data_IF_316853056049
#
_entry.id   IF_316853056049
#
_cell.length_a   1.000
_cell.length_b   1.000
_cell.length_c   1.000
_cell.angle_alpha   90.00
_cell.angle_beta   90.00
_cell.angle_gamma   90.00
#
_symmetry.space_group_name_H-M   'P 1'
#
loop_
_entity.id
_entity.type
_entity.pdbx_description
1 polymer ?
#
# COMPACT_ATOMS: atom_id res chain seq x y z
N UNK A 1 71.79 0.31 27.12
CA UNK A 1 70.99 -1.04 27.57
C UNK A 1 69.84 -1.37 27.32
N UNK A 2 69.06 -1.25 26.11
CA UNK A 2 67.94 -1.95 26.33
C UNK A 2 67.77 -2.21 24.82
N UNK A 3 68.12 -3.71 24.53
CA UNK A 3 68.05 -4.42 23.69
C UNK A 3 66.59 -5.33 23.46
N UNK A 4 66.57 -5.08 22.58
CA UNK A 4 65.43 -6.29 22.10
C UNK A 4 64.84 -7.21 22.20
N UNK A 5 63.33 -7.37 22.02
CA UNK A 5 62.08 -8.56 22.30
C UNK A 5 61.44 -8.17 20.73
N UNK A 6 61.88 -8.22 20.15
CA UNK A 6 61.20 -8.45 18.87
C UNK A 6 61.04 -10.34 18.37
N UNK A 7 60.63 -10.55 19.26
CA UNK A 7 59.88 -12.41 19.18
C UNK A 7 59.08 -12.83 17.90
N UNK A 8 59.70 -12.90 17.40
CA UNK A 8 59.28 -14.39 16.37
C UNK A 8 57.34 -14.74 16.85
N UNK A 9 56.17 -13.99 15.91
CA UNK A 9 55.30 -14.86 16.03
C UNK A 9 55.34 -15.03 14.53
N UNK A 10 55.20 -16.84 14.70
CA UNK A 10 55.24 -17.92 13.49
C UNK A 10 53.84 -17.80 12.98
N UNK A 11 53.73 -17.26 11.76
CA UNK A 11 52.98 -17.49 10.55
C UNK A 11 51.40 -17.10 10.66
N UNK A 12 51.09 -16.06 10.97
CA UNK A 12 49.52 -15.68 10.60
C UNK A 12 49.63 -15.10 8.78
N UNK A 13 50.41 -15.18 8.20
CA UNK A 13 50.55 -15.14 6.64
C UNK A 13 50.85 -16.10 5.45
N UNK A 14 49.56 -17.20 5.72
CA UNK A 14 49.42 -18.03 4.26
C UNK A 14 47.80 -18.20 4.20
N UNK A 15 46.60 -17.55 4.83
CA UNK A 15 45.36 -17.63 4.69
C UNK A 15 44.65 -16.65 3.98
N UNK A 16 44.82 -16.01 3.55
CA UNK A 16 43.89 -14.92 2.73
C UNK A 16 44.50 -15.87 1.46
N UNK A 17 44.72 -16.54 1.10
CA UNK A 17 44.14 -17.44 0.20
C UNK A 17 43.08 -16.69 -0.66
N UNK A 18 42.65 -16.32 -1.68
CA UNK A 18 41.79 -15.90 -2.37
C UNK A 18 40.44 -16.70 -2.31
N UNK A 19 39.44 -16.14 -1.57
CA UNK A 19 37.97 -17.27 -1.66
C UNK A 19 37.57 -17.56 -2.89
N UNK A 20 37.11 -18.87 -3.14
CA UNK A 20 37.07 -19.47 -4.35
C UNK A 20 36.03 -18.76 -4.65
N UNK A 21 35.91 -17.59 -6.00
CA UNK A 21 34.83 -16.96 -6.32
C UNK A 21 33.32 -17.67 -5.88
N UNK A 22 32.42 -16.93 -5.38
CA UNK A 22 31.23 -17.67 -4.98
C UNK A 22 30.23 -18.38 -6.23
N UNK A 23 30.31 -19.04 -6.75
CA UNK A 23 29.28 -19.70 -7.67
C UNK A 23 28.16 -18.80 -7.58
N UNK A 24 27.39 -18.75 -8.78
CA UNK A 24 26.49 -17.85 -8.89
C UNK A 24 25.49 -18.43 -8.49
N UNK A 25 24.54 -17.98 -7.55
CA UNK A 25 23.77 -18.74 -6.61
C UNK A 25 22.31 -19.42 -8.07
N UNK A 26 21.83 -20.61 -7.52
CA UNK A 26 21.09 -21.50 -8.23
C UNK A 26 19.76 -20.21 -8.10
N UNK A 27 19.01 -20.62 -9.20
CA UNK A 27 17.89 -20.32 -9.16
C UNK A 27 16.32 -20.56 -8.60
N UNK A 28 16.20 -21.71 -7.72
CA UNK A 28 16.04 -22.50 -6.51
C UNK A 28 16.32 -22.18 -5.57
N UNK A 29 18.24 -21.28 -5.03
CA UNK A 29 18.83 -20.80 -3.97
C UNK A 29 17.73 -19.20 -3.43
N UNK A 30 17.50 -18.65 -4.88
CA UNK A 30 16.74 -17.04 -5.06
C UNK A 30 15.62 -17.25 -4.72
N UNK A 31 14.39 -18.12 -5.07
CA UNK A 31 13.20 -18.44 -4.84
C UNK A 31 13.32 -19.30 -3.49
N UNK A 32 13.82 -19.70 -3.08
CA UNK A 32 14.09 -19.98 -1.63
C UNK A 32 13.87 -18.43 0.04
N UNK A 33 14.93 -18.02 -0.60
CA UNK A 33 15.30 -16.96 -0.16
C UNK A 33 14.25 -15.50 -0.37
N UNK A 34 13.65 -15.83 -1.42
CA UNK A 34 12.59 -14.55 -1.66
C UNK A 34 11.74 -15.31 -1.12
N UNK A 35 11.31 -16.42 -1.17
CA UNK A 35 10.23 -16.66 0.19
C UNK A 35 10.66 -16.81 1.42
N UNK A 36 11.68 -17.19 2.37
CA UNK A 36 11.95 -16.95 3.20
C UNK A 36 11.86 -15.46 3.85
N UNK A 37 12.57 -14.29 2.96
CA UNK A 37 12.03 -13.00 3.47
C UNK A 37 10.40 -12.62 3.18
N UNK A 38 9.81 -12.90 2.57
CA UNK A 38 8.17 -13.33 2.60
C UNK A 38 7.43 -13.39 3.39
N UNK A 39 7.92 -14.18 4.07
CA UNK A 39 7.31 -15.60 5.08
C UNK A 39 7.66 -14.51 6.72
N UNK A 40 8.70 -14.20 6.65
CA UNK A 40 9.17 -13.47 7.63
C UNK A 40 8.39 -11.74 7.90
N UNK A 41 8.13 -10.97 6.60
CA UNK A 41 7.60 -10.03 6.64
C UNK A 41 6.05 -10.41 6.68
N UNK A 42 5.48 -11.66 6.09
CA UNK A 42 4.25 -12.24 6.67
C UNK A 42 3.90 -12.64 8.24
N UNK A 43 5.15 -13.12 8.61
CA UNK A 43 4.70 -13.24 10.42
C UNK A 43 5.21 -11.83 11.24
N UNK A 44 5.61 -11.04 10.57
CA UNK A 44 5.66 -10.06 11.80
C UNK A 44 3.89 -9.38 11.48
N UNK A 45 3.01 -9.55 10.44
CA UNK A 45 2.18 -8.98 10.36
C UNK A 45 1.18 -9.68 11.43
N UNK A 46 1.16 -10.60 12.17
CA UNK A 46 0.37 -11.07 12.81
C UNK A 46 0.78 -10.38 14.23
N UNK A 47 1.98 -9.88 14.59
CA UNK A 47 2.05 -9.15 15.68
C UNK A 47 1.35 -7.66 15.90
N UNK A 48 1.68 -7.25 14.46
CA UNK A 48 1.16 -5.65 13.79
C UNK A 48 -0.15 -5.34 14.10
N UNK A 49 -1.28 -6.86 13.22
CA UNK A 49 -2.39 -7.31 13.57
C UNK A 49 -3.00 -6.15 14.42
N UNK A 50 -2.52 -6.47 15.63
CA UNK A 50 -3.19 -5.75 17.09
C UNK A 50 -2.98 -4.33 17.40
N UNK A 51 -2.08 -3.96 16.69
CA UNK A 51 -1.79 -2.59 16.84
C UNK A 51 -2.84 -1.88 15.99
N UNK A 52 -2.30 -2.39 14.92
CA UNK A 52 -2.71 -1.41 13.24
C UNK A 52 -4.25 -1.19 12.88
N UNK A 53 -4.53 -2.69 13.62
CA UNK A 53 -6.33 -2.99 13.20
C UNK A 53 -7.32 -1.71 14.06
N UNK A 54 -6.98 -1.71 15.11
CA UNK A 54 -7.97 -0.60 15.43
C UNK A 54 -7.81 1.00 15.52
N UNK A 55 -6.01 1.27 14.72
CA UNK A 55 -6.13 2.13 14.45
C UNK A 55 -6.71 2.74 12.70
N UNK A 56 -6.26 1.77 12.32
CA UNK A 56 -7.08 1.18 11.01
C UNK A 56 -8.60 1.87 10.87
N UNK A 57 -9.08 0.85 11.48
CA UNK A 57 -10.42 0.35 11.66
C UNK A 57 -11.18 2.04 12.33
N UNK A 58 -10.74 2.63 13.04
CA UNK A 58 -11.31 3.79 13.86
C UNK A 58 -11.98 4.57 13.05
N UNK A 59 -11.33 5.45 12.01
CA UNK A 59 -11.62 6.64 11.10
C UNK A 59 -13.01 5.94 10.38
N UNK A 60 -12.36 4.78 9.60
CA UNK A 60 -13.31 3.97 8.69
C UNK A 60 -14.92 4.06 9.36
N UNK A 61 -14.30 3.56 10.32
CA UNK A 61 -16.03 2.88 11.87
C UNK A 61 -16.77 4.17 11.66
N UNK A 62 -15.97 5.64 12.33
CA UNK A 62 -16.80 6.85 12.85
C UNK A 62 -17.32 7.31 11.35
N UNK A 63 -16.39 7.51 10.56
CA UNK A 63 -17.11 7.92 9.16
C UNK A 63 -18.10 7.49 8.41
N UNK A 64 -18.60 5.87 8.29
CA UNK A 64 -19.18 5.44 8.20
C UNK A 64 -20.44 5.66 8.95
N UNK A 65 -20.17 5.38 10.54
CA UNK A 65 -21.43 5.40 11.35
C UNK A 65 -22.09 7.48 11.11
N UNK A 66 -21.02 7.98 11.09
CA UNK A 66 -21.24 9.81 11.00
C UNK A 66 -21.88 9.74 9.92
N UNK A 67 -21.57 9.34 8.82
CA UNK A 67 -22.57 9.83 7.32
C UNK A 67 -23.71 8.69 6.90
N UNK A 68 -24.01 7.74 7.66
CA UNK A 68 -25.06 6.66 7.20
C UNK A 68 -25.73 6.88 8.41
N UNK A 69 -25.66 6.89 9.63
CA UNK A 69 -26.40 7.15 10.73
C UNK A 69 -27.22 8.35 11.30
N UNK A 70 -25.85 9.28 12.02
CA UNK A 70 -25.88 10.43 12.51
C UNK A 70 -26.33 11.10 11.21
N UNK A 71 -26.26 11.43 10.05
CA UNK A 71 -26.61 12.78 9.21
C UNK A 71 -27.76 12.44 8.58
N UNK A 72 -28.38 11.24 8.56
CA UNK A 72 -30.04 11.08 8.14
C UNK A 72 -30.86 11.39 8.89
N UNK A 73 -30.27 11.01 10.65
CA UNK A 73 -31.10 11.10 11.43
C UNK A 73 -31.52 12.81 11.82
N UNK A 74 -30.33 13.96 11.71
CA UNK A 74 -30.26 14.83 11.50
C UNK A 74 -30.83 15.39 10.48
N UNK A 75 -31.46 15.03 9.86
CA UNK A 75 -32.31 15.72 8.87
C UNK A 75 -30.87 16.11 7.33
N UNK A 76 -29.72 15.94 7.50
CA UNK A 76 -29.01 15.99 6.42
C UNK A 76 -28.15 15.13 6.08
N UNK A 77 -28.80 14.17 5.69
CA UNK A 77 -28.24 12.88 4.88
C UNK A 77 -28.27 12.90 3.43
N UNK A 78 -27.07 13.00 2.87
CA UNK A 78 -26.94 12.83 1.43
C UNK A 78 -27.63 11.56 0.82
N UNK A 79 -28.09 12.13 0.11
CA UNK A 79 -29.46 11.09 -0.65
C UNK A 79 -31.08 11.24 0.00
N UNK A 80 -31.29 12.40 0.70
CA UNK A 80 -32.31 12.09 2.02
C UNK A 80 -33.77 12.44 1.28
N UNK A 81 -33.66 12.73 -0.22
CA UNK A 81 -34.51 12.92 -1.59
C UNK A 81 -35.44 11.99 -1.49
N UNK A 82 -35.82 11.06 -1.25
CA UNK A 82 -36.61 9.96 -1.28
C UNK A 82 -36.18 8.69 -2.29
N UNK A 83 -36.87 7.80 -2.25
CA UNK A 83 -36.63 6.84 -2.89
C UNK A 83 -35.05 5.86 -2.96
N UNK A 84 -34.84 5.70 -1.80
CA UNK A 84 -33.45 4.63 -2.13
C UNK A 84 -32.37 5.47 -2.10
N UNK A 85 -31.98 7.34 -2.38
CA UNK A 85 -31.12 7.39 -2.19
C UNK A 85 -29.71 6.98 -1.44
N UNK A 86 -30.31 7.18 0.03
CA UNK A 86 -29.10 6.56 1.52
C UNK A 86 -28.76 5.53 1.03
N UNK A 87 -29.59 4.46 0.55
CA UNK A 87 -29.18 3.53 0.24
C UNK A 87 -28.07 3.05 -1.09
N UNK A 88 -28.05 4.17 -1.86
CA UNK A 88 -27.44 4.26 -2.84
C UNK A 88 -26.19 4.60 -2.07
N UNK A 89 -26.02 5.78 -1.34
CA UNK A 89 -25.08 6.62 -0.85
C UNK A 89 -24.24 5.54 0.08
N UNK A 90 -24.90 4.78 0.51
CA UNK A 90 -24.25 3.89 1.65
C UNK A 90 -23.21 2.94 0.86
N UNK A 91 -23.95 2.52 -0.28
CA UNK A 91 -23.13 1.72 -1.32
C UNK A 91 -22.59 1.97 -2.03
N UNK A 92 -22.14 3.68 -2.43
CA UNK A 92 -21.41 4.46 -3.12
C UNK A 92 -19.78 4.09 -2.21
N UNK A 93 -20.46 5.08 -1.03
CA UNK A 93 -19.40 4.65 0.12
C UNK A 93 -18.42 3.38 0.20
N UNK A 94 -18.97 2.39 0.39
CA UNK A 94 -18.41 1.10 0.59
C UNK A 94 -17.10 1.13 -0.55
N UNK A 95 -17.17 1.11 -1.56
CA UNK A 95 -15.98 0.96 -2.73
C UNK A 95 -15.41 2.10 -2.26
N UNK A 96 -15.50 3.34 -1.86
CA UNK A 96 -14.14 3.96 -1.84
C UNK A 96 -13.28 3.78 -0.80
N UNK A 97 -14.35 3.12 0.50
CA UNK A 97 -13.79 3.33 1.88
C UNK A 97 -13.20 1.78 1.42
N UNK A 98 -13.09 0.61 0.98
CA UNK A 98 -11.89 -0.18 0.82
C UNK A 98 -10.74 0.49 0.03
N UNK A 99 -10.91 1.04 -0.70
CA UNK A 99 -9.53 1.56 -1.71
C UNK A 99 -8.87 2.38 -0.54
N UNK A 100 -9.54 3.38 0.20
CA UNK A 100 -8.83 4.18 1.20
C UNK A 100 -8.58 3.40 2.23
N UNK A 101 -8.79 1.87 2.67
CA UNK A 101 -8.23 1.19 3.52
C UNK A 101 -6.83 0.34 3.20
N UNK A 102 -7.26 -0.02 1.42
CA UNK A 102 -6.28 -0.55 0.93
C UNK A 102 -4.62 0.51 0.77
N UNK A 103 -5.13 1.71 0.47
CA UNK A 103 -3.87 2.73 -0.55
C UNK A 103 -3.45 3.48 1.03
N UNK A 104 -3.64 2.85 2.27
CA UNK A 104 -3.36 3.83 3.27
C UNK A 104 -2.60 2.56 4.01
N UNK A 105 -3.00 1.39 4.05
CA UNK A 105 -2.49 -0.10 4.47
C UNK A 105 -1.33 -0.40 3.92
N UNK A 106 -1.12 -0.25 2.13
CA UNK A 106 -0.11 -0.68 1.54
C UNK A 106 0.97 0.76 1.45
N UNK A 107 0.56 1.99 1.51
CA UNK A 107 1.56 2.92 1.42
C UNK A 107 2.14 3.11 3.05
N UNK A 108 1.47 2.99 4.19
CA UNK A 108 1.96 2.75 5.95
C UNK A 108 3.15 1.49 5.99
N UNK A 109 2.54 0.49 5.22
CA UNK A 109 3.24 -0.58 6.01
C UNK A 109 4.66 -0.87 5.20
N UNK A 110 4.77 -0.27 3.93
CA UNK A 110 6.31 -0.35 3.48
C UNK A 110 7.17 0.77 3.48
N UNK A 111 6.37 2.06 4.00
CA UNK A 111 7.33 3.21 3.51
C UNK A 111 7.63 3.70 5.22
N UNK A 112 7.15 2.82 5.90
CA UNK A 112 7.70 3.14 7.33
C UNK A 112 8.82 2.20 7.92
N UNK A 113 8.41 0.94 7.60
CA UNK A 113 9.63 -0.04 7.98
C UNK A 113 10.74 -0.09 7.17
N UNK A 114 10.35 0.61 5.77
CA UNK A 114 11.88 0.80 4.83
C UNK A 114 12.63 1.99 5.50
N UNK A 115 11.84 2.98 5.77
CA UNK A 115 12.40 4.06 6.01
C UNK A 115 13.13 3.87 7.31
N UNK A 116 12.59 3.29 8.36
CA UNK A 116 13.40 2.99 10.03
C UNK A 116 14.39 1.88 9.74
N UNK A 117 14.52 0.98 8.29
CA UNK A 117 15.46 -0.26 7.96
C UNK A 117 16.47 0.38 7.81
N UNK A 118 16.30 1.92 6.75
CA UNK A 118 17.79 2.86 6.05
C UNK A 118 18.22 4.01 7.73
N UNK A 119 17.03 4.21 8.78
CA UNK A 119 17.85 5.24 9.41
C UNK A 119 18.03 4.21 10.73
N UNK A 120 17.65 3.68 11.43
CA UNK A 120 17.77 3.23 12.95
C UNK A 120 18.47 1.90 13.15
N UNK A 121 17.98 0.58 12.26
CA UNK A 121 18.32 -0.48 12.82
C UNK A 121 19.60 -1.39 11.59
N UNK A 122 19.74 -0.42 10.65
CA UNK A 122 20.98 -0.90 9.44
C UNK A 122 20.01 -2.34 8.96
N UNK A 123 19.09 -3.10 9.38
CA UNK A 123 19.04 -4.04 8.68
C UNK A 123 19.04 -4.73 7.12
N UNK A 124 19.19 -3.70 6.42
CA UNK A 124 19.04 -3.59 5.07
C UNK A 124 20.49 -4.47 4.81
N UNK A 125 21.68 -4.02 5.70
CA UNK A 125 22.90 -4.57 5.19
C UNK A 125 22.60 -6.23 5.46
N UNK A 126 21.54 -6.64 6.86
CA UNK A 126 21.80 -8.23 6.64
C UNK A 126 21.34 -8.52 5.51
N UNK A 127 19.72 -7.89 4.94
CA UNK A 127 19.64 -8.08 3.75
C UNK A 127 20.08 -8.37 2.47
N UNK A 128 20.70 -7.32 2.02
CA UNK A 128 21.73 -7.35 1.26
C UNK A 128 22.88 -8.44 1.34
N UNK A 129 22.96 -8.73 2.21
CA UNK A 129 23.82 -10.00 2.24
C UNK A 129 23.12 -11.26 1.86
N UNK A 130 21.84 -11.53 1.80
CA UNK A 130 21.06 -12.59 1.07
C UNK A 130 21.21 -12.92 -0.30
N UNK A 131 21.20 -13.87 -0.99
CA UNK A 131 21.69 -14.61 -2.33
C UNK A 131 20.71 -13.99 -2.99
N UNK A 132 20.45 -13.01 -3.34
CA UNK A 132 19.46 -12.63 -3.91
C UNK A 132 19.64 -10.79 -4.47
N UNK A 133 19.27 -10.51 -5.28
CA UNK A 133 19.78 -8.92 -6.24
C UNK A 133 18.98 -8.00 -5.35
N UNK A 134 19.31 -7.11 -5.12
CA UNK A 134 18.70 -5.47 -4.64
C UNK A 134 17.16 -5.54 -4.81
N UNK A 135 17.23 -5.21 -6.53
CA UNK A 135 16.35 -5.47 -7.16
C UNK A 135 14.68 -6.55 -6.54
N UNK A 136 15.57 -7.59 -6.53
CA UNK A 136 14.72 -8.37 -6.07
C UNK A 136 13.75 -8.43 -4.39
N UNK A 137 14.78 -7.97 -4.00
CA UNK A 137 14.88 -7.48 -2.76
C UNK A 137 13.18 -6.15 -2.64
N UNK A 138 13.72 -5.24 -3.23
CA UNK A 138 12.32 -4.32 -3.79
C UNK A 138 11.21 -4.97 -3.86
N UNK A 139 11.52 -5.96 -4.82
CA UNK A 139 9.90 -6.42 -5.30
C UNK A 139 9.36 -6.94 -3.79
N UNK A 140 9.83 -7.78 -3.20
CA UNK A 140 9.68 -8.45 -2.50
C UNK A 140 8.68 -7.75 -1.49
N UNK A 141 9.64 -6.55 -1.37
CA UNK A 141 8.41 -5.11 -0.44
C UNK A 141 7.08 -5.33 -0.77
N UNK A 142 7.53 -4.80 -2.32
CA UNK A 142 5.85 -4.70 -2.62
C UNK A 142 5.13 -5.78 -2.70
N UNK A 143 5.34 -7.08 -2.47
CA UNK A 143 4.13 -8.22 -2.88
C UNK A 143 4.02 -8.36 -1.60
N UNK A 144 5.16 -8.39 -0.78
CA UNK A 144 4.32 -8.34 1.29
C UNK A 144 3.65 -7.06 1.84
N UNK A 145 3.59 -6.01 0.95
CA UNK A 145 2.68 -5.37 1.29
C UNK A 145 1.52 -5.08 0.43
N UNK A 146 1.53 -5.82 -0.47
CA UNK A 146 0.59 -6.01 -1.07
C UNK A 146 -0.66 -7.22 -0.55
N UNK A 147 -0.09 -7.83 -0.18
CA UNK A 147 -0.56 -9.20 0.29
C UNK A 147 -1.25 -8.57 2.14
N UNK A 148 -0.12 -7.67 2.41
CA UNK A 148 -0.75 -6.89 4.12
C UNK A 148 -2.05 -5.89 3.35
N UNK A 149 -2.30 -4.96 2.55
CA UNK A 149 -2.80 -4.16 2.63
C UNK A 149 -3.83 -4.98 1.72
N UNK A 150 -4.18 -6.11 1.01
CA UNK A 150 -5.00 -7.46 1.10
C UNK A 150 -5.97 -7.82 2.09
N UNK A 151 -5.07 -7.93 3.27
CA UNK A 151 -5.67 -7.99 4.54
C UNK A 151 -6.65 -7.03 5.14
N UNK A 152 -5.81 -6.05 4.77
CA UNK A 152 -6.25 -4.83 5.27
C UNK A 152 -7.68 -4.33 4.98
N UNK A 153 -8.01 -4.55 3.27
CA UNK A 153 -9.07 -4.31 2.19
C UNK A 153 -9.93 -5.28 3.08
N UNK A 154 -10.03 -6.85 2.94
CA UNK A 154 -10.51 -7.68 3.38
C UNK A 154 -11.22 -7.87 5.30
N UNK A 155 -10.95 -7.04 5.76
CA UNK A 155 -11.51 -6.60 7.01
C UNK A 155 -12.15 -5.53 6.87
N UNK A 156 -11.43 -4.42 5.99
CA UNK A 156 -12.61 -2.98 6.34
C UNK A 156 -13.84 -3.45 5.17
N UNK A 157 -13.90 -4.49 4.26
CA UNK A 157 -14.77 -4.31 3.19
C UNK A 157 -16.27 -5.16 4.22
N UNK A 158 -16.56 -6.18 5.30
CA UNK A 158 -17.15 -6.57 6.23
C UNK A 158 -17.97 -5.22 6.72
N UNK A 159 -17.04 -4.66 7.38
CA UNK A 159 -17.30 -3.48 8.28
C UNK A 159 -18.27 -2.26 7.78
N UNK A 160 -17.54 -1.95 6.54
CA UNK A 160 -18.06 -0.97 5.50
C UNK A 160 -19.91 -1.58 5.07
N UNK A 161 -19.84 -2.94 4.61
CA UNK A 161 -20.56 -3.57 3.97
C UNK A 161 -22.41 -3.72 5.49
N UNK A 162 -21.92 -3.62 6.99
CA UNK A 162 -22.44 -4.40 7.75
C UNK A 162 -22.87 -3.00 8.69
N UNK A 163 -21.92 -2.17 8.93
CA UNK A 163 -22.29 -0.89 9.35
C UNK A 163 -23.24 0.15 9.49
N UNK A 164 -23.48 0.28 7.51
CA UNK A 164 -24.52 1.31 7.70
C UNK A 164 -25.67 0.41 7.94
N UNK A 165 -26.97 1.26 8.48
CA UNK A 165 -28.32 0.68 8.90
C UNK A 165 -28.97 0.77 7.37
N UNK A 166 -28.91 1.49 6.57
CA UNK A 166 -29.66 1.04 5.58
C UNK A 166 -29.41 -0.11 4.49
N UNK A 167 -29.73 -0.63 3.74
CA UNK A 167 -29.49 -2.18 3.25
C UNK A 167 -28.94 -1.30 2.22
N UNK A 168 -27.68 -2.43 1.75
CA UNK A 168 -26.37 -1.89 0.89
C UNK A 168 -26.87 -2.88 -0.14
N UNK A 169 -27.21 -2.67 -1.80
CA UNK A 169 -27.28 -2.82 -2.71
C UNK A 169 -26.13 -3.46 -2.87
N UNK A 170 -25.44 -4.45 -2.53
CA UNK A 170 -23.82 -4.92 -3.37
C UNK A 170 -24.02 -6.09 -4.68
N UNK A 171 -23.89 -5.83 -5.54
CA UNK A 171 -23.76 -6.69 -6.80
C UNK A 171 -22.61 -6.34 -6.91
N UNK A 172 -21.87 -7.73 -6.47
CA UNK A 172 -20.45 -8.08 -7.00
C UNK A 172 -20.09 -8.95 -7.93
N UNK A 173 -19.34 -8.25 -9.20
CA UNK A 173 -18.67 -8.67 -10.07
C UNK A 173 -16.94 -8.92 -9.85
N UNK A 174 -17.11 -10.72 -9.60
CA UNK A 174 -15.65 -11.17 -9.24
C UNK A 174 -14.75 -10.79 -10.21
N UNK A 175 -14.85 -11.68 -11.47
CA UNK A 175 -13.93 -11.07 -12.25
C UNK A 175 -12.70 -9.26 -12.11
N UNK A 176 -13.56 -8.26 -11.93
CA UNK A 176 -13.33 -7.30 -11.87
C UNK A 176 -13.04 -6.93 -10.36
N UNK A 177 -13.50 -7.65 -9.04
CA UNK A 177 -13.04 -7.42 -8.06
C UNK A 177 -11.97 -7.92 -7.90
N UNK A 178 -11.86 -8.91 -8.17
CA UNK A 178 -10.52 -9.52 -7.81
C UNK A 178 -8.98 -8.91 -8.79
N UNK A 179 -9.62 -8.43 -10.11
CA UNK A 179 -8.01 -8.14 -10.69
C UNK A 179 -8.17 -6.38 -10.44
N UNK A 180 -8.96 -5.40 -9.79
CA UNK A 180 -9.10 -4.42 -9.01
C UNK A 180 -8.64 -4.53 -8.31
N UNK A 181 -8.48 -5.59 -7.45
CA UNK A 181 -7.70 -5.73 -5.64
C UNK A 181 -6.57 -5.98 -5.79
N UNK A 182 -5.89 -6.99 -6.86
CA UNK A 182 -4.68 -7.21 -6.89
C UNK A 182 -4.00 -5.61 -7.61
N UNK A 183 -4.70 -4.94 -8.80
CA UNK A 183 -3.93 -3.97 -8.74
C UNK A 183 -3.81 -2.62 -7.97
N UNK A 184 -5.02 -2.40 -6.94
CA UNK A 184 -5.01 -1.60 -6.51
C UNK A 184 -4.02 -2.00 -4.91
N UNK A 185 -3.74 -3.02 -4.52
CA UNK A 185 -2.72 -3.40 -3.72
C UNK A 185 -1.03 -3.54 -4.17
N UNK A 186 -0.93 -3.60 -5.40
CA UNK A 186 0.38 -3.45 -5.79
C UNK A 186 0.62 -2.10 -6.01
N UNK A 187 -0.25 -0.89 -6.60
CA UNK A 187 -0.31 0.01 -6.51
C UNK A 187 0.26 0.93 -5.61
N UNK A 188 -0.79 0.54 -4.25
CA UNK A 188 -0.40 1.17 -2.88
C UNK A 188 1.35 0.94 -2.34
N UNK A 189 1.08 -0.65 -2.74
CA UNK A 189 2.53 -1.24 -1.79
C UNK A 189 3.98 -0.41 -2.93
N UNK A 190 3.55 -0.22 -4.06
CA UNK A 190 4.80 0.59 -5.09
C UNK A 190 4.53 2.02 -4.61
N UNK A 191 3.72 2.50 -4.38
CA UNK A 191 4.04 3.82 -3.62
C UNK A 191 4.26 4.25 -2.78
N UNK A 192 3.99 3.24 -1.46
CA UNK A 192 4.99 2.75 -0.11
C UNK A 192 6.36 2.55 -0.79
N UNK A 193 6.90 1.81 -1.24
CA UNK A 193 8.00 1.92 -1.51
C UNK A 193 9.18 3.29 -2.40
N UNK A 194 8.19 3.86 -2.79
CA UNK A 194 8.83 4.75 -3.58
C UNK A 194 9.00 5.73 -2.08
N UNK A 195 7.62 6.12 -1.71
CA UNK A 195 8.11 7.16 -0.36
C UNK A 195 9.52 6.88 0.97
N UNK A 196 9.26 5.51 1.36
CA UNK A 196 10.06 5.32 2.18
C UNK A 196 11.24 5.16 1.56
N UNK A 197 11.48 5.16 0.19
CA UNK A 197 13.39 4.70 -0.41
C UNK A 197 13.57 6.91 -0.75
N UNK A 198 13.14 7.68 -1.31
CA UNK A 198 12.85 8.81 -1.74
C UNK A 198 12.80 9.51 -0.64
N UNK A 199 11.94 9.87 0.62
CA UNK A 199 12.26 11.04 1.65
C UNK A 199 13.13 10.58 2.36
N UNK A 200 13.38 11.44 3.59
CA UNK A 200 14.13 11.53 4.20
C UNK A 200 13.42 10.46 5.02
N UNK A 201 13.87 9.24 6.09
CA UNK A 201 13.09 8.65 7.33
C UNK A 201 12.27 9.39 7.96
N UNK A 202 13.03 10.21 8.40
CA UNK A 202 12.22 11.33 9.79
C UNK A 202 11.21 12.15 8.83
N UNK A 203 11.12 12.19 7.68
CA UNK A 203 10.06 13.50 7.25
C UNK A 203 8.91 11.94 6.89
N UNK A 204 9.27 10.57 6.71
CA UNK A 204 8.15 9.64 6.12
C UNK A 204 6.83 10.18 6.98
N UNK A 205 6.52 9.79 8.40
CA UNK A 205 5.56 9.95 9.13
C UNK A 205 4.79 11.25 8.52
N UNK A 206 5.54 12.38 9.08
CA UNK A 206 4.53 13.61 9.02
C UNK A 206 4.61 13.75 7.62
N UNK A 207 4.96 13.46 6.31
CA UNK A 207 4.37 13.41 5.07
C UNK A 207 3.36 12.46 4.87
N UNK A 208 3.06 11.38 4.82
CA UNK A 208 2.59 10.24 5.03
C UNK A 208 0.76 10.99 5.60
N UNK A 209 1.43 11.52 6.73
CA UNK A 209 -0.09 12.10 7.76
C UNK A 209 -0.46 13.68 6.44
N UNK A 210 0.47 14.21 6.05
CA UNK A 210 0.03 15.43 5.21
C UNK A 210 -0.64 15.22 3.85
N UNK A 211 0.20 14.45 3.14
CA UNK A 211 -0.01 13.80 2.15
C UNK A 211 -1.77 12.73 1.77
N UNK A 212 -1.76 12.27 3.50
CA UNK A 212 -3.23 11.43 3.07
C UNK A 212 -4.47 12.28 3.68
N UNK A 213 -4.36 12.98 3.64
CA UNK A 213 -6.18 14.18 3.73
C UNK A 213 -6.11 14.02 2.49
N UNK A 214 -5.76 15.27 1.52
CA UNK A 214 -5.69 15.41 0.53
C UNK A 214 -5.84 14.23 -0.66
N UNK A 215 -5.39 13.19 -0.30
CA UNK A 215 -5.36 11.93 -0.89
C UNK A 215 -6.44 11.20 -0.97
N UNK A 216 -6.90 11.40 0.38
CA UNK A 216 -8.48 11.07 1.00
C UNK A 216 -9.93 11.76 0.08
N UNK A 217 -9.72 13.12 0.54
CA UNK A 217 -10.84 14.26 -0.14
C UNK A 217 -10.44 14.42 -1.75
N UNK A 218 -9.63 14.28 -2.12
CA UNK A 218 -9.84 14.11 -3.57
C UNK A 218 -9.39 12.90 -4.16
N UNK A 219 -9.88 11.86 -3.48
CA UNK A 219 -9.94 10.41 -3.80
C UNK A 219 -11.22 9.75 -4.67
N UNK A 220 -12.20 10.64 -4.89
CA UNK A 220 -13.46 10.61 -4.81
C UNK A 220 -14.25 9.18 -3.98
N UNK A 221 -13.84 9.09 -2.71
CA UNK A 221 -14.12 8.46 -1.70
C UNK A 221 -15.94 8.61 -1.78
N UNK A 222 -16.14 9.79 -1.67
CA UNK A 222 -17.75 9.99 -1.15
C UNK A 222 -18.11 10.69 -2.14
N UNK A 223 -18.27 10.65 -3.13
CA UNK A 223 -18.34 10.71 -4.51
C UNK A 223 -18.01 10.18 -5.72
N UNK A 224 -18.80 9.85 -7.08
CA UNK A 224 -18.39 9.65 -8.19
C UNK A 224 -17.67 10.57 -8.71
N UNK A 225 -16.57 10.12 -9.79
CA UNK A 225 -15.99 11.08 -10.51
C UNK A 225 -16.87 11.72 -11.38
N UNK A 226 -17.67 11.44 -11.64
CA UNK A 226 -18.91 11.71 -12.84
C UNK A 226 -19.71 12.91 -11.96
N UNK A 227 -19.72 12.74 -10.86
CA UNK A 227 -20.38 13.88 -10.03
C UNK A 227 -19.47 15.48 -10.11
N UNK A 228 -18.57 15.23 -10.46
CA UNK A 228 -17.63 16.50 -10.57
C UNK A 228 -17.83 16.92 -11.94
N UNK A 229 -19.07 17.29 -12.69
CA UNK A 229 -19.11 17.57 -14.15
C UNK A 229 -19.57 19.11 -14.00
N UNK A 230 -20.28 19.29 -13.08
CA UNK A 230 -19.96 20.64 -12.55
C UNK A 230 -18.99 21.48 -12.45
N UNK A 231 -17.86 21.30 -11.89
CA UNK A 231 -16.61 21.54 -11.51
C UNK A 231 -15.75 21.17 -12.54
N UNK A 232 -15.36 21.13 -13.62
CA UNK A 232 -14.53 20.79 -14.81
C UNK A 232 -13.21 20.74 -14.45
N UNK A 233 -12.51 21.83 -13.67
CA UNK A 233 -11.23 21.68 -13.37
C UNK A 233 -10.61 21.01 -12.44
N UNK A 234 -11.82 20.89 -11.11
CA UNK A 234 -11.50 19.84 -10.21
C UNK A 234 -11.55 18.08 -10.72
N UNK A 235 -12.82 17.87 -11.72
CA UNK A 235 -13.06 16.88 -12.41
C UNK A 235 -11.80 15.96 -12.79
N UNK A 236 -10.66 17.20 -13.46
CA UNK A 236 -9.42 16.75 -14.14
C UNK A 236 -8.64 17.05 -13.32
N UNK A 237 -7.76 17.45 -12.42
CA UNK A 237 -7.29 17.99 -11.53
C UNK A 237 -7.19 16.58 -10.54
N UNK A 238 -8.64 15.80 -10.13
CA UNK A 238 -8.41 14.94 -9.18
C UNK A 238 -7.84 13.22 -10.19
N UNK A 239 -7.38 13.50 -11.61
CA UNK A 239 -7.00 12.46 -12.40
C UNK A 239 -5.58 11.87 -11.93
N UNK A 240 -4.87 13.00 -11.32
CA UNK A 240 -3.22 12.86 -11.03
C UNK A 240 -3.39 12.01 -9.66
N UNK A 241 -4.55 11.43 -8.92
CA UNK A 241 -4.62 10.63 -7.97
C UNK A 241 -5.49 9.72 -7.72
N UNK A 242 -4.03 8.24 -7.57
CA UNK A 242 -4.30 7.26 -8.12
C UNK A 242 -5.36 6.95 -6.94
N UNK A 243 -6.23 7.14 -5.86
CA UNK A 243 -6.78 6.76 -5.54
C UNK A 243 -8.31 6.83 -5.70
N UNK A 244 -8.53 7.61 -7.04
CA UNK A 244 -9.42 8.06 -7.90
C UNK A 244 -9.56 6.80 -8.42
N UNK A 245 -9.03 5.92 -9.44
CA UNK A 245 -9.31 4.93 -9.96
C UNK A 245 -9.65 3.56 -9.38
N UNK A 246 -9.08 3.45 -8.26
CA UNK A 246 -8.88 2.55 -6.97
C UNK A 246 -10.55 2.68 -6.17
N UNK A 247 -11.09 3.84 -6.05
CA UNK A 247 -12.03 4.27 -5.74
C UNK A 247 -13.50 3.84 -6.82
N UNK A 248 -13.25 4.36 -7.97
CA UNK A 248 -14.16 4.04 -8.85
C UNK A 248 -13.94 2.82 -9.55
N UNK A 249 -12.87 2.19 -9.39
CA UNK A 249 -12.91 0.46 -9.71
C UNK A 249 -13.59 -0.80 -8.72
N UNK A 250 -13.23 0.06 -7.18
CA UNK A 250 -14.26 -1.34 -6.40
C UNK A 250 -15.98 -0.75 -6.25
N UNK A 251 -15.89 0.52 -6.71
CA UNK A 251 -17.29 0.61 -7.00
C UNK A 251 -17.94 -0.32 -8.47
N UNK A 252 -17.02 -0.04 -9.47
CA UNK A 252 -17.36 -0.89 -11.20
C UNK A 252 -17.46 -2.45 -10.19
N UNK A 253 -16.84 -3.08 -9.70
CA UNK A 253 -16.93 -4.55 -8.96
C UNK A 253 -18.10 -4.69 -8.06
N UNK A 254 -18.84 -3.53 -7.72
CA UNK A 254 -19.47 -3.79 -6.18
C UNK A 254 -20.86 -3.04 -6.35
N UNK A 255 -21.35 -1.97 -7.33
CA UNK A 255 -22.37 -1.71 -7.61
C UNK A 255 -22.72 -1.37 -9.01
N UNK A 256 -24.15 -1.91 -9.19
CA UNK A 256 -24.80 -1.57 -10.24
C UNK A 256 -25.68 -0.28 -10.56
N UNK A 257 -26.04 0.24 -11.77
CA UNK A 257 -26.56 1.44 -11.99
C UNK A 257 -26.19 2.67 -11.69
N UNK A 258 -24.54 2.15 -11.40
CA UNK A 258 -24.34 3.91 -10.68
C UNK A 258 -23.06 4.39 -12.22
N UNK A 259 -23.22 5.47 -12.75
CA UNK A 259 -22.47 6.30 -13.36
C UNK A 259 -20.85 5.88 -12.82
N UNK A 260 -20.18 5.38 -13.62
CA UNK A 260 -18.63 4.88 -12.89
C UNK A 260 -17.80 5.32 -14.21
N UNK A 261 -16.72 5.65 -13.57
CA UNK A 261 -15.66 5.96 -14.82
C UNK A 261 -15.39 4.80 -16.14
N UNK A 262 -15.43 4.47 -17.38
CA UNK A 262 -15.09 3.18 -18.08
C UNK A 262 -13.57 2.65 -17.55
N UNK A 263 -14.08 1.34 -17.43
CA UNK A 263 -13.31 0.02 -17.39
C UNK A 263 -11.69 0.66 -17.83
N UNK A 264 -11.98 0.32 -19.07
CA UNK A 264 -10.43 0.47 -20.12
C UNK A 264 -9.85 1.74 -19.32
N UNK A 265 -9.92 2.78 -18.54
CA UNK A 265 -9.40 3.71 -18.65
C UNK A 265 -8.98 3.83 -16.32
N UNK A 266 -9.87 3.03 -15.85
CA UNK A 266 -9.43 2.28 -14.81
C UNK A 266 -8.40 1.50 -14.56
N UNK A 267 -8.23 0.20 -15.71
CA UNK A 267 -6.80 -0.40 -15.74
C UNK A 267 -5.95 0.14 -15.96
N UNK A 268 -5.90 1.41 -17.56
CA UNK A 268 -5.10 1.54 -17.58
C UNK A 268 -4.09 2.16 -17.02
N UNK A 269 -5.07 3.58 -15.84
CA UNK A 269 -4.12 3.79 -15.00
C UNK A 269 -3.95 3.31 -14.01
N UNK A 270 -4.72 2.67 -13.62
CA UNK A 270 -3.51 1.61 -12.19
C UNK A 270 -2.60 0.97 -12.77
N UNK A 271 -2.30 0.75 -14.20
CA UNK A 271 -1.40 -0.37 -14.61
C UNK A 271 -0.19 0.70 -14.91
N UNK A 272 -0.68 1.80 -15.23
CA UNK A 272 0.35 2.68 -15.49
C UNK A 272 0.71 3.42 -13.91
N UNK A 273 0.12 3.83 -13.16
CA UNK A 273 0.62 4.06 -11.33
C UNK A 273 1.62 2.47 -11.28
N UNK A 274 1.04 1.75 -11.34
CA UNK A 274 1.73 0.85 -10.42
C UNK A 274 3.39 0.25 -11.12
N UNK A 275 3.57 0.43 -12.25
CA UNK A 275 4.77 0.65 -13.28
C UNK A 275 5.29 1.58 -12.40
N UNK A 276 4.73 3.13 -12.91
CA UNK A 276 5.55 4.21 -12.88
C UNK A 276 6.16 4.24 -11.11
N UNK A 277 5.45 3.76 -10.04
CA UNK A 277 5.81 3.74 -8.68
C UNK A 277 6.44 2.57 -8.70
N UNK A 278 6.60 1.39 -9.03
CA UNK A 278 7.36 -0.04 -9.06
C UNK A 278 8.47 0.54 -9.23
N UNK A 279 8.90 1.50 -10.71
CA UNK A 279 10.26 1.80 -11.24
C UNK A 279 11.01 2.25 -10.39
N UNK A 280 10.08 3.85 -9.96
CA UNK A 280 10.71 5.09 -9.06
C UNK A 280 10.93 3.92 -7.67
N UNK A 281 10.38 3.00 -7.30
CA UNK A 281 10.92 2.82 -5.68
C UNK A 281 12.25 1.66 -5.50
N UNK A 282 11.89 0.86 -6.92
CA UNK A 282 12.73 0.29 -7.11
C UNK A 282 14.19 0.95 -7.31
N UNK A 283 14.08 1.87 -8.54
CA UNK A 283 15.37 2.82 -8.33
C UNK A 283 15.71 3.80 -7.66
N UNK A 284 14.66 3.92 -6.55
CA UNK A 284 15.01 4.86 -5.30
C UNK A 284 15.73 3.85 -4.26
N UNK A 285 15.26 2.45 -4.14
CA UNK A 285 15.81 1.39 -3.20
C UNK A 285 17.00 1.16 -3.40
N UNK A 286 17.49 1.00 -4.82
CA UNK A 286 19.19 0.60 -5.21
C UNK A 286 19.91 1.97 -5.54
N UNK A 287 19.29 2.99 -5.44
CA UNK A 287 20.33 4.17 -4.91
C UNK A 287 20.68 4.80 -3.56
N UNK A 288 20.21 4.01 -2.85
CA UNK A 288 19.69 4.43 -1.28
C UNK A 288 20.65 2.90 -0.56
N UNK A 289 21.05 2.33 -1.22
CA UNK A 289 21.21 0.51 -0.31
C UNK A 289 22.96 0.93 -1.35
N UNK A 290 23.30 1.41 -2.49
CA UNK A 290 24.65 1.36 -2.86
C UNK A 290 25.11 2.75 -2.76
N UNK A 291 24.62 3.81 -1.79
CA UNK A 291 24.61 4.62 -1.64
C UNK A 291 25.62 4.77 -0.02
#
# INVERSE_FOLDING_TARGET
MTETLAADSPGLTPALREAPPIPPFSKRTKFSAFRSLLLRDMSVLDKDLREFLPNTLVQPILLVFTLTYVFPEIGQGVGAGGNGGEARFATLLLGGMVAQAIIFSGIFRVALPVAREFDVTSEIEDRVLAPISVNLIAIERIVAGALQSFFAGLVVFPIAAFLPVTPIYVAVDWPILITVSLLVCFTSSAIGLTVGTRFDPRLVPPLASFVALPLAFLGCIFFTWNSLTPVLWLKYAVLINPLVYMSEGFRAALTEGVPIMPLPIIYGALTGFTILFTILGVTGFKKRVLS
#
